data_IF_688237097125
#
_entry.id   IF_688237097125
#
_cell.length_a   1.000
_cell.length_b   1.000
_cell.length_c   1.000
_cell.angle_alpha   90.00
_cell.angle_beta   90.00
_cell.angle_gamma   90.00
#
_symmetry.space_group_name_H-M   'P 1'
#
loop_
_entity.id
_entity.type
_entity.pdbx_description
1 polymer ?
#
# COMPACT_ATOMS: atom_id res chain seq x y z
N UNK A 1 -38.54 2.00 41.71
CA UNK A 1 -38.48 1.30 40.03
C UNK A 1 -37.59 1.92 39.68
N UNK A 2 -37.13 2.87 39.28
CA UNK A 2 -36.17 3.34 39.26
C UNK A 2 -34.91 2.68 39.47
N UNK A 3 -34.75 2.45 40.86
CA UNK A 3 -33.95 2.31 41.91
C UNK A 3 -33.68 0.82 41.67
N UNK A 4 -34.35 -0.35 40.95
CA UNK A 4 -34.40 -1.76 41.00
C UNK A 4 -33.76 -2.30 39.79
N UNK A 5 -34.34 -1.23 38.74
CA UNK A 5 -33.90 -1.52 37.21
C UNK A 5 -32.08 -0.93 37.51
N UNK A 6 -31.26 0.24 37.88
CA UNK A 6 -30.18 0.68 38.48
C UNK A 6 -29.61 -0.12 38.99
N UNK A 7 -29.98 -1.30 39.96
CA UNK A 7 -29.61 -2.13 40.45
C UNK A 7 -29.51 -3.42 40.14
N UNK A 8 -30.14 -3.93 39.29
CA UNK A 8 -30.17 -4.46 38.14
C UNK A 8 -28.86 -4.55 37.12
N UNK A 9 -29.03 -3.05 36.73
CA UNK A 9 -27.62 -2.68 35.55
C UNK A 9 -26.76 -2.46 36.31
N UNK A 10 -26.63 -2.57 37.89
CA UNK A 10 -25.08 -2.43 38.63
C UNK A 10 -24.63 -3.64 38.96
N UNK A 11 -25.46 -4.75 39.21
CA UNK A 11 -25.37 -6.17 39.83
C UNK A 11 -25.37 -6.93 37.99
N UNK A 12 -26.05 -6.26 36.64
CA UNK A 12 -25.08 -6.75 35.77
C UNK A 12 -24.01 -6.44 35.16
N UNK A 13 -23.64 -5.19 35.52
CA UNK A 13 -22.77 -4.29 35.22
C UNK A 13 -21.28 -5.07 35.98
N UNK A 14 -21.86 -5.50 37.53
CA UNK A 14 -21.27 -6.40 38.55
C UNK A 14 -21.01 -7.77 38.18
N UNK A 15 -21.26 -8.54 37.84
CA UNK A 15 -21.81 -9.80 36.93
C UNK A 15 -21.19 -9.73 35.63
N UNK A 16 -21.47 -9.22 34.59
CA UNK A 16 -20.39 -9.08 33.68
C UNK A 16 -18.96 -8.71 33.79
N UNK A 17 -18.45 -8.10 34.76
CA UNK A 17 -17.58 -8.14 35.58
C UNK A 17 -16.99 -9.09 36.15
N UNK A 18 -17.39 -10.02 36.49
CA UNK A 18 -17.31 -11.00 37.20
C UNK A 18 -17.17 -12.43 36.31
N UNK A 19 -17.29 -12.53 35.33
CA UNK A 19 -17.87 -13.63 34.21
C UNK A 19 -19.00 -14.46 35.05
N UNK A 20 -19.87 -13.94 35.80
CA UNK A 20 -20.93 -15.00 36.04
C UNK A 20 -22.21 -15.00 35.48
N UNK A 21 -21.86 -15.99 34.92
CA UNK A 21 -23.15 -16.59 34.23
C UNK A 21 -24.54 -16.13 34.48
N UNK A 22 -25.46 -15.19 34.96
CA UNK A 22 -26.83 -14.77 35.42
C UNK A 22 -27.34 -15.98 34.46
N UNK A 23 -28.40 -17.26 35.40
CA UNK A 23 -29.17 -18.17 35.13
C UNK A 23 -30.09 -17.79 34.23
N UNK A 24 -31.02 -17.83 33.27
CA UNK A 24 -31.81 -17.37 32.18
C UNK A 24 -33.03 -17.26 33.62
N UNK A 25 -33.20 -18.85 34.07
CA UNK A 25 -34.52 -18.71 35.14
C UNK A 25 -34.73 -17.30 36.13
N UNK A 26 -33.58 -17.18 36.93
CA UNK A 26 -33.24 -15.83 37.40
C UNK A 26 -33.87 -14.68 36.56
N UNK A 27 -33.45 -14.34 35.16
CA UNK A 27 -33.75 -13.53 34.31
C UNK A 27 -35.31 -13.47 33.94
N UNK A 28 -35.88 -14.88 33.82
CA UNK A 28 -37.58 -15.06 33.79
C UNK A 28 -37.86 -14.41 34.98
N UNK A 29 -37.30 -14.56 36.32
CA UNK A 29 -38.47 -13.94 37.49
C UNK A 29 -38.78 -13.15 38.16
N UNK A 30 -37.54 -12.41 37.73
CA UNK A 30 -37.79 -10.46 37.83
C UNK A 30 -38.92 -9.80 36.84
N UNK A 31 -39.29 -10.23 35.79
CA UNK A 31 -39.56 -9.61 34.68
C UNK A 31 -41.07 -9.27 34.60
N UNK A 32 -41.72 -10.53 35.17
CA UNK A 32 -43.60 -10.36 34.77
C UNK A 32 -43.87 -9.24 35.74
N UNK A 33 -43.13 -9.31 37.05
CA UNK A 33 -43.74 -8.11 37.69
C UNK A 33 -43.10 -6.52 37.67
N UNK A 34 -42.55 -6.60 36.40
CA UNK A 34 -42.02 -5.12 35.94
C UNK A 34 -42.36 -4.14 35.02
N UNK A 35 -43.66 -4.74 34.83
CA UNK A 35 -44.62 -4.05 33.62
C UNK A 35 -43.99 -4.87 32.20
N UNK A 36 -43.69 -5.72 32.13
CA UNK A 36 -43.48 -6.60 30.57
C UNK A 36 -44.21 -6.44 29.68
N UNK A 37 -45.40 -6.01 30.15
CA UNK A 37 -46.67 -5.28 28.94
C UNK A 37 -45.83 -3.92 28.20
N UNK A 38 -45.45 -3.05 29.06
CA UNK A 38 -45.05 -1.75 28.42
C UNK A 38 -44.07 -2.03 27.31
N UNK A 39 -43.81 -1.32 25.78
CA UNK A 39 -43.18 -1.68 24.93
C UNK A 39 -41.84 -1.18 24.78
N UNK A 40 -41.21 -0.01 25.86
CA UNK A 40 -40.01 0.18 26.74
C UNK A 40 -39.88 -0.83 27.47
N UNK A 41 -40.20 -1.23 28.47
CA UNK A 41 -39.80 -2.62 29.44
C UNK A 41 -38.98 -3.71 27.91
N UNK A 42 -40.36 -3.89 27.49
CA UNK A 42 -39.49 -5.07 26.04
C UNK A 42 -38.51 -4.97 25.59
N UNK A 43 -38.32 -4.25 24.93
CA UNK A 43 -37.00 -3.37 24.58
C UNK A 43 -36.02 -2.92 25.39
N UNK A 44 -35.96 -2.69 26.63
CA UNK A 44 -35.19 -3.21 27.38
C UNK A 44 -34.50 -4.47 27.54
N UNK A 45 -35.63 -5.29 28.11
CA UNK A 45 -35.31 -6.66 28.34
C UNK A 45 -34.90 -7.19 27.18
N UNK A 46 -34.98 -6.88 25.83
CA UNK A 46 -34.07 -7.22 24.79
C UNK A 46 -33.09 -7.19 24.59
N UNK A 47 -32.53 -5.62 25.15
CA UNK A 47 -31.22 -4.83 24.90
C UNK A 47 -30.58 -5.51 26.22
N UNK A 48 -30.87 -5.87 27.57
CA UNK A 48 -29.87 -5.99 28.19
C UNK A 48 -30.04 -7.48 28.31
N UNK A 49 -30.65 -8.43 27.81
CA UNK A 49 -30.55 -9.95 27.85
C UNK A 49 -29.40 -10.22 26.41
N UNK A 50 -29.21 -9.25 25.35
CA UNK A 50 -28.70 -9.32 24.24
C UNK A 50 -26.82 -9.14 24.79
N UNK A 51 -26.91 -7.78 25.62
CA UNK A 51 -25.88 -7.52 26.65
C UNK A 51 -25.24 -8.82 27.46
N UNK A 52 -26.10 -9.14 28.33
CA UNK A 52 -25.72 -10.17 29.03
C UNK A 52 -24.80 -11.99 28.49
N UNK A 53 -26.11 -11.84 27.45
CA UNK A 53 -25.62 -13.53 26.46
C UNK A 53 -24.76 -13.44 25.31
N UNK A 54 -24.82 -12.51 24.26
CA UNK A 54 -24.31 -12.27 23.35
C UNK A 54 -23.31 -11.20 23.23
N UNK A 55 -22.69 -10.22 24.60
CA UNK A 55 -21.76 -9.31 23.88
C UNK A 55 -20.65 -10.56 24.59
N UNK A 56 -20.01 -10.60 23.64
CA UNK A 56 -18.61 -10.72 23.97
C UNK A 56 -17.46 -9.77 25.28
N UNK A 57 -16.91 -9.74 26.44
CA UNK A 57 -16.13 -8.78 26.95
C UNK A 57 -15.39 -8.83 26.46
N UNK A 58 -15.00 -8.10 25.19
CA UNK A 58 -13.46 -7.89 24.34
C UNK A 58 -13.15 -6.97 24.68
N UNK A 59 -11.97 -6.79 24.86
CA UNK A 59 -11.34 -5.12 24.66
C UNK A 59 -10.72 -5.02 23.51
N UNK A 60 -10.73 -4.02 22.59
CA UNK A 60 -10.56 -4.29 21.62
C UNK A 60 -9.74 -2.76 21.14
N UNK A 61 -10.26 -1.69 21.87
CA UNK A 61 -9.67 -0.66 22.12
C UNK A 61 -8.32 -0.44 23.22
N UNK A 62 -7.09 0.15 22.77
CA UNK A 62 -5.61 0.23 23.79
C UNK A 62 -6.20 0.92 25.38
N UNK A 63 -7.22 1.95 25.00
CA UNK A 63 -7.55 2.27 25.96
C UNK A 63 -8.52 1.73 27.24
N UNK A 64 -8.94 0.67 26.86
CA UNK A 64 -9.76 -0.05 27.56
C UNK A 64 -9.14 -0.87 28.20
N UNK A 65 -7.75 -1.46 27.32
CA UNK A 65 -6.92 -2.50 28.12
C UNK A 65 -6.01 -2.53 27.85
N UNK A 66 -4.63 -1.40 28.62
CA UNK A 66 -3.64 -0.60 28.26
C UNK A 66 -2.66 -2.18 28.56
N UNK A 67 -2.44 -2.63 29.69
CA UNK A 67 -1.50 -3.65 30.29
C UNK A 67 -1.15 -4.22 29.12
N UNK A 68 -2.49 -5.31 28.91
CA UNK A 68 -2.55 -6.28 27.56
C UNK A 68 -2.19 -5.70 26.69
N UNK A 69 -2.36 -4.79 25.70
CA UNK A 69 -1.85 -4.12 24.83
C UNK A 69 -0.63 -4.06 24.51
N UNK A 70 0.47 -3.52 25.98
CA UNK A 70 1.23 -3.41 26.29
C UNK A 70 2.76 -4.43 25.91
N UNK A 71 1.96 -5.34 26.53
CA UNK A 71 2.82 -6.45 26.94
C UNK A 71 2.72 -7.08 25.45
N UNK A 72 1.44 -7.57 24.91
CA UNK A 72 1.21 -7.36 23.66
C UNK A 72 2.35 -6.84 22.47
N UNK A 73 2.77 -5.37 22.22
CA UNK A 73 3.62 -5.04 21.26
C UNK A 73 5.13 -5.26 21.97
N UNK A 74 5.36 -5.19 23.40
CA UNK A 74 6.08 -5.78 23.73
C UNK A 74 7.03 -7.10 23.34
N UNK A 75 5.77 -7.97 23.27
CA UNK A 75 6.35 -9.43 22.89
C UNK A 75 6.79 -9.53 21.27
N UNK A 76 6.04 -8.43 20.54
CA UNK A 76 6.41 -8.62 18.84
C UNK A 76 7.36 -8.15 18.51
N UNK A 77 7.86 -6.57 19.66
CA UNK A 77 8.89 -5.76 19.22
C UNK A 77 9.92 -6.41 19.52
N UNK A 78 10.48 -7.08 20.85
CA UNK A 78 11.68 -6.90 21.55
C UNK A 78 12.79 -8.65 21.03
N UNK A 79 11.22 -9.31 21.17
CA UNK A 79 11.88 -10.81 21.10
C UNK A 79 12.07 -11.49 19.88
N UNK A 80 13.33 -10.80 19.13
CA UNK A 80 13.72 -11.63 17.68
C UNK A 80 13.84 -12.76 17.71
N UNK A 81 14.43 -13.52 19.05
CA UNK A 81 15.12 -14.76 18.62
C UNK A 81 13.77 -15.85 19.34
N UNK A 82 13.06 -15.37 19.36
CA UNK A 82 11.48 -16.70 19.20
C UNK A 82 10.54 -17.23 18.20
N UNK A 83 10.29 -18.10 18.30
CA UNK A 83 9.95 -18.68 16.96
C UNK A 83 8.09 -18.38 16.80
N UNK A 84 7.97 -18.23 15.77
CA UNK A 84 6.31 -18.03 15.68
C UNK A 84 5.62 -18.65 16.67
N UNK A 85 5.40 -20.04 16.83
CA UNK A 85 5.04 -20.70 17.57
C UNK A 85 4.94 -20.72 19.07
N UNK A 86 6.38 -20.28 19.86
CA UNK A 86 6.51 -19.72 21.54
C UNK A 86 5.81 -18.01 21.05
N UNK A 87 5.39 -17.61 20.23
CA UNK A 87 5.40 -16.53 20.20
C UNK A 87 3.28 -16.28 20.11
N UNK A 88 2.97 -17.04 19.15
CA UNK A 88 1.86 -17.55 19.33
C UNK A 88 1.47 -17.87 20.59
N UNK A 89 1.78 -19.10 21.14
CA UNK A 89 1.70 -19.23 22.56
C UNK A 89 1.43 -18.05 23.52
N UNK A 90 2.35 -17.72 23.54
CA UNK A 90 1.79 -15.72 24.26
C UNK A 90 1.19 -15.07 24.03
N UNK A 91 1.08 -15.12 22.28
CA UNK A 91 -0.02 -14.40 22.38
C UNK A 91 -1.85 -14.50 22.76
N UNK A 92 -1.87 -16.06 22.35
CA UNK A 92 -2.90 -17.01 23.07
C UNK A 92 -3.10 -16.84 24.52
N UNK A 93 -2.16 -16.61 25.33
CA UNK A 93 -2.25 -16.45 26.97
C UNK A 93 -2.41 -14.57 27.03
N UNK A 94 -2.13 -13.72 26.34
CA UNK A 94 -2.15 -12.26 26.45
C UNK A 94 -4.07 -12.39 26.29
N UNK A 95 -4.29 -12.74 24.90
CA UNK A 95 -5.76 -12.64 24.65
C UNK A 95 -6.28 -13.66 26.05
N UNK A 96 -6.32 -14.48 26.22
CA UNK A 96 -6.96 -15.02 27.33
C UNK A 96 -6.96 -14.27 28.63
N UNK A 97 -5.82 -13.86 29.65
CA UNK A 97 -5.71 -12.99 30.38
C UNK A 97 -6.43 -11.61 30.55
N UNK A 98 -6.36 -11.42 29.09
CA UNK A 98 -6.35 -9.49 29.83
C UNK A 98 -7.93 -9.29 28.75
N UNK A 99 -8.27 -10.21 27.86
CA UNK A 99 -9.39 -10.59 27.19
C UNK A 99 -9.84 -9.69 25.71
N UNK A 100 -8.35 -9.82 25.48
CA UNK A 100 -8.32 -8.98 23.92
C UNK A 100 -9.40 -9.38 23.01
N UNK A 101 -9.16 -8.23 21.83
CA UNK A 101 -10.11 -8.54 20.83
C UNK A 101 -9.38 -9.34 19.73
N UNK A 102 -9.21 -10.29 19.19
CA UNK A 102 -8.74 -11.31 18.48
C UNK A 102 -7.93 -10.35 17.24
N UNK A 103 -9.32 -9.64 16.69
CA UNK A 103 -8.93 -8.88 15.43
C UNK A 103 -8.30 -7.58 15.39
N UNK A 104 -8.51 -7.21 16.90
CA UNK A 104 -7.17 -6.23 17.20
C UNK A 104 -5.68 -6.25 17.08
N UNK A 105 -5.91 -7.63 17.98
CA UNK A 105 -4.74 -8.34 17.94
C UNK A 105 -3.90 -8.73 16.90
N UNK A 106 -4.82 -9.10 15.64
CA UNK A 106 -4.25 -9.52 13.97
C UNK A 106 -3.89 -7.99 13.87
N UNK A 107 -4.32 -6.78 14.20
CA UNK A 107 -4.24 -5.77 13.41
C UNK A 107 -2.88 -5.05 14.00
N UNK A 108 -3.01 -5.41 14.91
CA UNK A 108 -1.52 -4.95 15.58
C UNK A 108 -0.13 -5.88 15.44
N UNK A 109 -0.18 -7.34 15.31
CA UNK A 109 0.75 -7.51 14.42
C UNK A 109 0.91 -7.75 12.63
N UNK A 110 0.13 -6.86 11.68
CA UNK A 110 0.47 -6.40 11.34
C UNK A 110 0.83 -5.06 11.23
N UNK A 111 0.60 -4.25 11.77
CA UNK A 111 1.64 -2.73 12.27
C UNK A 111 2.88 -3.40 12.42
N UNK A 112 3.04 -4.10 13.77
CA UNK A 112 4.37 -5.10 14.04
C UNK A 112 5.11 -5.23 12.20
N UNK A 113 4.15 -5.92 11.80
CA UNK A 113 5.27 -6.26 10.76
C UNK A 113 5.45 -5.52 9.53
N UNK A 114 4.80 -4.38 9.40
CA UNK A 114 4.87 -3.11 9.05
C UNK A 114 5.75 -2.35 9.29
N UNK A 115 6.50 -2.15 10.63
CA UNK A 115 7.50 -1.53 11.42
C UNK A 115 8.89 -2.67 11.15
N UNK A 116 8.68 -3.79 10.88
CA UNK A 116 9.67 -4.64 10.84
C UNK A 116 9.65 -5.76 9.43
N UNK A 117 9.85 -5.29 8.31
CA UNK A 117 9.73 -6.02 7.05
C UNK A 117 10.75 -7.15 7.07
N UNK A 118 12.02 -6.51 7.41
CA UNK A 118 13.52 -7.22 7.60
C UNK A 118 12.68 -8.80 8.22
N UNK A 119 11.95 -9.15 9.16
CA UNK A 119 11.55 -10.02 9.66
C UNK A 119 10.47 -10.92 8.68
N UNK A 120 10.58 -10.78 7.70
CA UNK A 120 9.05 -11.36 6.71
C UNK A 120 8.91 -12.92 7.55
N UNK A 121 9.85 -13.48 7.28
CA UNK A 121 9.57 -15.44 7.46
C UNK A 121 9.46 -15.27 8.90
N UNK A 122 9.28 -14.85 9.90
CA UNK A 122 8.58 -14.75 11.21
C UNK A 122 7.20 -14.40 11.14
N UNK A 123 6.80 -13.37 10.40
CA UNK A 123 5.43 -12.68 10.22
C UNK A 123 4.49 -13.63 9.63
N UNK A 124 5.18 -13.71 8.72
CA UNK A 124 4.28 -14.70 7.76
C UNK A 124 4.03 -16.49 8.48
N UNK A 125 5.22 -17.18 8.94
CA UNK A 125 4.94 -18.70 10.01
C UNK A 125 3.92 -17.92 11.12
N UNK A 126 4.26 -16.66 11.48
CA UNK A 126 2.82 -16.21 12.72
C UNK A 126 1.51 -16.00 12.44
N UNK A 127 1.24 -15.30 11.52
CA UNK A 127 0.14 -15.46 10.63
C UNK A 127 -0.36 -16.91 9.89
N UNK A 128 0.30 -17.40 9.31
CA UNK A 128 -0.08 -18.62 9.39
C UNK A 128 -0.81 -19.81 10.70
N UNK A 129 0.24 -19.67 11.16
CA UNK A 129 0.00 -20.14 12.77
C UNK A 129 -1.21 -19.93 13.50
N UNK A 130 -1.54 -18.76 13.23
CA UNK A 130 -2.76 -18.08 14.24
C UNK A 130 -3.73 -18.34 13.76
N UNK A 131 -3.75 -19.04 12.44
CA UNK A 131 -4.80 -19.41 11.18
C UNK A 131 -5.86 -17.98 11.09
N UNK A 132 -5.27 -16.67 10.87
CA UNK A 132 -6.56 -15.72 11.00
C UNK A 132 -6.96 -15.83 9.25
N UNK A 133 -8.46 -15.74 9.08
CA UNK A 133 -9.39 -15.58 8.51
C UNK A 133 -8.64 -14.57 7.19
N UNK A 134 -8.02 -14.92 5.78
CA UNK A 134 -7.82 -14.12 5.05
C UNK A 134 -8.75 -12.65 4.61
N UNK A 135 -9.93 -13.39 4.50
CA UNK A 135 -10.90 -12.10 4.47
C UNK A 135 -11.08 -11.06 5.58
N UNK A 136 -11.01 -11.34 6.61
CA UNK A 136 -10.42 -10.60 7.68
C UNK A 136 -8.94 -9.93 7.60
N UNK A 137 -8.22 -10.00 7.53
CA UNK A 137 -6.67 -9.63 7.10
C UNK A 137 -6.84 -8.54 6.06
N UNK A 138 -7.90 -9.08 5.05
CA UNK A 138 -7.88 -8.64 3.88
C UNK A 138 -8.90 -7.09 4.19
N UNK A 139 -9.54 -7.19 5.17
CA UNK A 139 -10.47 -6.10 5.85
C UNK A 139 -10.20 -4.89 6.50
N UNK A 140 -8.83 -6.09 7.38
CA UNK A 140 -7.75 -4.72 7.96
C UNK A 140 -7.57 -3.82 7.57
N UNK A 141 -6.07 -4.40 6.37
CA UNK A 141 -5.85 -3.70 5.12
C UNK A 141 -6.18 -2.54 4.30
N UNK A 142 -7.69 -3.25 4.24
CA UNK A 142 -8.73 -2.21 3.15
C UNK A 142 -8.99 -1.19 4.39
N UNK A 143 -9.26 -1.27 5.14
CA UNK A 143 -9.56 -0.41 6.15
C UNK A 143 -8.23 0.69 6.19
N UNK A 144 -7.57 0.09 6.56
CA UNK A 144 -6.15 1.09 6.81
C UNK A 144 -5.89 1.56 5.55
N UNK A 145 -6.08 1.40 4.23
CA UNK A 145 -6.07 2.00 2.83
C UNK A 145 -6.72 3.41 2.64
N UNK A 146 -8.31 2.86 3.61
CA UNK A 146 -9.29 3.85 3.43
C UNK A 146 -8.96 4.74 3.93
N UNK A 147 -8.73 4.51 5.08
CA UNK A 147 -8.32 5.95 6.72
C UNK A 147 -7.34 6.53 5.85
N UNK A 148 -6.10 6.30 4.75
CA UNK A 148 -5.20 7.50 3.77
C UNK A 148 -5.74 7.91 2.43
N UNK A 149 -7.01 7.51 2.23
CA UNK A 149 -7.46 7.96 1.33
C UNK A 149 -7.92 9.70 1.23
N UNK A 150 -8.19 10.40 2.82
CA UNK A 150 -8.55 11.22 3.01
C UNK A 150 -7.01 11.90 3.55
N UNK A 151 -5.98 11.58 3.64
CA UNK A 151 -5.02 11.98 4.68
C UNK A 151 -4.01 12.26 2.99
N UNK A 152 -2.80 13.14 3.49
CA UNK A 152 -1.29 14.25 2.88
C UNK A 152 -1.19 12.40 1.44
N UNK A 153 -1.56 11.96 1.89
CA UNK A 153 -1.18 10.09 0.65
C UNK A 153 -0.82 9.36 1.85
N UNK A 154 -0.63 7.82 1.03
CA UNK A 154 -0.56 6.68 1.68
C UNK A 154 0.81 6.44 2.17
N UNK A 155 1.32 6.02 3.47
CA UNK A 155 3.04 5.71 3.32
C UNK A 155 3.03 4.37 2.43
N UNK A 156 4.46 4.31 2.09
CA UNK A 156 5.24 3.49 1.41
C UNK A 156 5.37 1.82 1.68
N UNK A 157 4.94 2.04 3.30
CA UNK A 157 5.29 1.23 3.92
C UNK A 157 4.22 -0.31 4.13
N UNK A 158 3.05 0.85 4.27
CA UNK A 158 1.52 0.10 4.34
C UNK A 158 1.12 -0.45 2.50
N UNK A 159 2.02 0.16 1.19
CA UNK A 159 1.83 -0.69 -0.02
C UNK A 159 2.60 -1.67 0.12
N UNK A 160 4.01 -1.65 0.88
CA UNK A 160 5.25 -2.95 0.91
C UNK A 160 4.38 -4.08 1.79
N UNK A 161 4.27 -3.91 2.58
CA UNK A 161 3.31 -4.49 3.64
C UNK A 161 2.41 -5.37 2.54
N UNK A 162 1.26 -4.36 1.79
CA UNK A 162 0.37 -5.19 1.25
C UNK A 162 1.00 -6.01 -0.02
N UNK A 163 1.46 -5.77 -0.29
CA UNK A 163 2.55 -6.44 -1.56
C UNK A 163 3.42 -7.97 -1.14
N UNK A 164 3.63 -7.80 0.02
CA UNK A 164 4.39 -8.95 0.71
C UNK A 164 3.42 -9.94 1.09
N UNK A 165 2.25 -9.52 1.50
CA UNK A 165 0.78 -10.53 2.22
C UNK A 165 0.46 -11.34 0.41
N UNK A 166 -0.02 -10.65 -0.23
CA UNK A 166 -0.22 -10.76 -1.77
C UNK A 166 0.72 -11.55 -2.16
N UNK A 167 2.07 -11.16 -1.87
CA UNK A 167 3.03 -12.61 -2.73
C UNK A 167 3.34 -14.03 -2.02
N UNK A 168 2.97 -13.93 -0.78
CA UNK A 168 3.00 -15.18 0.32
C UNK A 168 1.26 -15.20 0.23
N UNK A 169 0.60 -15.18 -1.13
CA UNK A 169 -0.94 -15.65 -1.17
C UNK A 169 -1.75 -15.71 -0.03
N UNK A 170 -1.72 -14.72 1.26
CA UNK A 170 -2.51 -14.51 2.12
C UNK A 170 -3.65 -13.61 2.27
N UNK A 171 -3.35 -13.11 0.84
CA UNK A 171 -4.70 -12.31 0.56
C UNK A 171 -4.98 -11.93 -0.99
N UNK A 172 -5.93 -11.92 -1.31
CA UNK A 172 -5.94 -11.91 -3.49
C UNK A 172 -6.41 -10.18 -3.60
N UNK A 173 -5.30 -10.22 -4.28
CA UNK A 173 -5.10 -8.60 -4.98
C UNK A 173 -5.97 -7.92 -4.65
N UNK A 174 -6.84 -8.52 -6.02
CA UNK A 174 -8.28 -7.93 -6.48
C UNK A 174 -9.02 -8.26 -5.15
N UNK A 175 -9.50 -8.41 -4.38
CA UNK A 175 -10.14 -8.57 -3.24
C UNK A 175 -9.83 -7.16 -2.45
N UNK A 176 -8.45 -7.01 -2.30
CA UNK A 176 -7.76 -5.54 -1.76
C UNK A 176 -7.74 -4.69 -2.83
N UNK A 177 -8.00 -5.07 -3.99
CA UNK A 177 -8.43 -3.60 -4.37
C UNK A 177 -9.75 -3.01 -4.90
N UNK A 178 -10.62 -3.70 -4.46
CA UNK A 178 -11.92 -2.99 -3.69
C UNK A 178 -11.77 -1.98 -3.39
N UNK A 179 -10.97 -1.98 -2.00
CA UNK A 179 -10.66 -0.91 -1.06
C UNK A 179 -9.99 0.23 -1.82
N UNK A 180 -9.01 0.11 -2.81
CA UNK A 180 -8.62 1.21 -3.29
C UNK A 180 -9.12 2.36 -3.69
N UNK A 181 -8.54 3.84 -3.67
CA UNK A 181 -8.93 4.81 -4.69
C UNK A 181 -7.49 5.19 -5.64
N UNK A 182 -7.30 5.36 -7.08
CA UNK A 182 -8.74 6.48 -7.41
C UNK A 182 -10.03 5.12 -7.74
N UNK A 183 -10.92 5.07 -8.08
CA UNK A 183 -12.51 4.31 -8.76
C UNK A 183 -12.08 5.08 -9.75
N UNK A 184 -12.59 3.68 -11.08
CA UNK A 184 -12.03 3.92 -12.49
C UNK A 184 -12.79 5.17 -13.38
N UNK A 185 -13.59 5.82 -12.56
CA UNK A 185 -14.19 6.97 -13.51
C UNK A 185 -13.27 8.04 -13.14
N UNK A 186 -12.19 8.20 -11.66
CA UNK A 186 -11.57 9.35 -11.35
C UNK A 186 -10.51 9.29 -12.15
N UNK A 187 -9.76 7.21 -12.10
CA UNK A 187 -8.47 7.35 -13.50
C UNK A 187 -8.50 7.56 -14.70
N UNK A 188 -9.52 7.22 -15.11
CA UNK A 188 -10.03 7.96 -16.49
C UNK A 188 -9.47 8.96 -16.82
N UNK A 189 -10.28 10.34 -15.93
CA UNK A 189 -10.42 11.61 -16.07
C UNK A 189 -8.84 11.78 -15.96
N UNK A 190 -8.07 11.39 -14.87
CA UNK A 190 -6.62 11.89 -14.92
C UNK A 190 -5.67 11.10 -16.14
N UNK A 191 -5.98 10.06 -16.48
CA UNK A 191 -5.55 9.36 -18.21
C UNK A 191 -6.09 10.39 -19.04
N UNK A 192 -7.10 10.88 -19.38
CA UNK A 192 -7.04 11.84 -20.25
C UNK A 192 -6.27 12.71 -20.15
N UNK A 193 -6.40 13.61 -19.02
CA UNK A 193 -5.67 14.76 -18.77
C UNK A 193 -4.33 14.33 -19.09
N UNK A 194 -3.70 13.63 -18.63
CA UNK A 194 -2.33 13.45 -18.66
C UNK A 194 -1.90 13.17 -20.12
N UNK A 195 -2.88 12.36 -20.96
CA UNK A 195 -2.14 11.87 -22.33
C UNK A 195 -2.37 13.48 -23.22
N UNK A 196 -3.57 14.43 -22.78
CA UNK A 196 -3.83 15.78 -23.74
C UNK A 196 -2.64 16.53 -22.90
N UNK A 197 -1.75 16.46 -21.91
CA UNK A 197 -0.71 17.03 -21.70
C UNK A 197 0.40 16.98 -22.61
N UNK A 198 0.62 15.38 -22.19
CA UNK A 198 1.88 14.76 -23.37
C UNK A 198 2.00 15.03 -24.69
N UNK A 199 0.96 15.08 -25.13
CA UNK A 199 0.46 15.59 -26.69
C UNK A 199 0.39 16.80 -27.06
N UNK A 200 0.22 17.66 -25.70
CA UNK A 200 0.48 18.94 -25.90
C UNK A 200 2.21 19.24 -26.15
N UNK A 201 2.49 18.90 -25.63
CA UNK A 201 4.25 18.87 -24.96
C UNK A 201 4.90 17.65 -25.98
N UNK A 202 4.38 16.83 -26.99
CA UNK A 202 4.98 16.31 -28.22
C UNK A 202 4.73 17.37 -29.09
N UNK A 203 3.59 18.17 -29.39
CA UNK A 203 3.50 18.80 -30.75
C UNK A 203 4.33 20.62 -30.49
N UNK A 204 4.80 21.10 -29.35
CA UNK A 204 5.62 21.47 -29.05
C UNK A 204 6.92 21.25 -29.22
N UNK A 205 7.86 20.16 -28.97
CA UNK A 205 8.65 19.56 -29.45
C UNK A 205 9.33 19.57 -30.43
N UNK A 206 7.93 19.23 -31.33
CA UNK A 206 8.27 19.10 -33.13
C UNK A 206 8.19 20.78 -33.81
N UNK A 207 8.18 21.75 -33.07
CA UNK A 207 8.70 22.87 -33.54
C UNK A 207 9.24 23.80 -32.68
N UNK A 208 10.78 23.98 -33.32
CA UNK A 208 11.69 24.35 -32.92
C UNK A 208 11.51 25.91 -33.41
N UNK A 209 11.52 26.99 -32.39
CA UNK A 209 11.50 28.18 -32.61
C UNK A 209 13.33 28.84 -32.91
N UNK A 210 13.38 28.43 -33.89
CA UNK A 210 15.07 28.98 -33.72
C UNK A 210 15.11 30.75 -33.84
N UNK A 211 13.80 31.39 -34.51
CA UNK A 211 14.15 32.60 -34.40
C UNK A 211 14.51 33.64 -33.07
N UNK A 212 14.49 33.17 -32.32
CA UNK A 212 15.34 33.67 -30.96
C UNK A 212 16.93 33.22 -30.40
N UNK A 213 17.22 32.21 -30.95
CA UNK A 213 18.27 31.57 -30.98
C UNK A 213 19.91 32.42 -31.60
N UNK A 214 20.46 32.99 -31.58
CA UNK A 214 21.80 33.63 -32.01
C UNK A 214 22.53 32.54 -32.58
N UNK A 215 22.74 33.16 -33.67
CA UNK A 215 24.08 32.09 -34.97
C UNK A 215 25.40 32.35 -34.64
N UNK A 216 26.10 31.54 -34.25
CA UNK A 216 27.24 31.51 -34.30
C UNK A 216 28.49 30.84 -35.88
N UNK A 217 29.37 31.60 -35.78
CA UNK A 217 29.92 31.44 -36.75
C UNK A 217 31.13 30.69 -36.20
N UNK A 218 31.65 29.59 -36.75
CA UNK A 218 32.66 28.11 -36.80
C UNK A 218 33.75 27.91 -37.60
N UNK A 219 34.86 28.12 -37.21
CA UNK A 219 36.04 27.48 -38.34
C UNK A 219 36.65 26.30 -38.61
N UNK A 220 35.93 25.83 -40.29
CA UNK A 220 35.78 24.78 -40.83
C UNK A 220 37.64 23.79 -40.67
N UNK A 221 37.99 23.39 -39.57
CA UNK A 221 38.90 22.57 -39.36
C UNK A 221 38.61 21.09 -38.81
N UNK A 222 38.54 19.84 -39.41
CA UNK A 222 38.75 18.35 -38.93
C UNK A 222 38.73 17.70 -39.79
N UNK A 223 38.48 17.81 -41.51
CA UNK A 223 38.12 16.63 -42.08
C UNK A 223 38.74 16.95 -43.42
N UNK A 224 39.74 15.34 -43.77
CA UNK A 224 40.53 15.14 -44.79
C UNK A 224 40.73 16.64 -45.83
N UNK A 225 41.85 16.75 -45.78
CA UNK A 225 42.62 17.28 -47.11
C UNK A 225 41.83 17.08 -48.52
N UNK A 226 40.93 17.88 -48.82
CA UNK A 226 41.11 18.69 -50.07
C UNK A 226 41.09 20.16 -50.40
N UNK A 227 42.39 20.83 -50.72
CA UNK A 227 42.60 22.33 -50.74
C UNK A 227 41.59 23.25 -51.34
N UNK A 228 40.69 23.30 -51.04
CA UNK A 228 39.74 24.59 -51.82
C UNK A 228 38.75 24.52 -51.48
N UNK A 229 38.59 25.73 -50.78
CA UNK A 229 37.01 26.66 -50.24
C UNK A 229 37.08 26.21 -48.72
N UNK A 230 38.03 27.16 -47.50
CA UNK A 230 37.81 27.22 -46.22
C UNK A 230 36.93 28.55 -46.29
N UNK A 231 35.51 28.39 -46.48
CA UNK A 231 34.42 29.62 -45.87
C UNK A 231 34.22 29.08 -44.86
N UNK A 232 33.81 29.99 -43.73
CA UNK A 232 33.02 29.65 -42.73
C UNK A 232 31.76 29.82 -42.67
N UNK A 233 31.65 28.34 -41.68
CA UNK A 233 29.63 28.41 -41.80
C UNK A 233 29.10 29.12 -40.87
N UNK A 234 28.38 30.12 -40.99
CA UNK A 234 26.95 30.86 -39.74
C UNK A 234 26.02 29.43 -39.76
N UNK A 235 25.46 29.27 -38.61
CA UNK A 235 24.72 28.06 -37.81
C UNK A 235 24.11 28.36 -36.67
N UNK A 236 23.19 27.87 -36.36
CA UNK A 236 22.78 27.81 -35.05
C UNK A 236 23.04 26.80 -34.06
N UNK A 237 23.54 26.64 -33.21
CA UNK A 237 24.91 26.05 -32.57
C UNK A 237 23.54 24.46 -32.19
N UNK A 238 23.65 23.33 -32.12
CA UNK A 238 23.10 22.50 -31.68
C UNK A 238 22.74 22.49 -30.02
N UNK A 239 23.62 23.11 -29.36
CA UNK A 239 23.95 23.07 -27.86
C UNK A 239 22.58 24.22 -27.75
N UNK A 240 22.93 25.38 -28.49
CA UNK A 240 21.59 26.47 -28.19
C UNK A 240 20.28 26.34 -28.44
N UNK A 241 19.62 25.47 -29.51
CA UNK A 241 18.71 25.03 -29.48
C UNK A 241 18.01 23.85 -28.29
N UNK A 242 18.51 22.82 -27.93
CA UNK A 242 19.26 21.75 -26.89
C UNK A 242 18.88 22.81 -25.52
N UNK A 243 19.43 23.80 -25.52
CA UNK A 243 18.95 24.82 -24.24
C UNK A 243 17.68 25.12 -24.07
N UNK A 244 17.27 25.75 -25.24
CA UNK A 244 15.72 26.28 -25.19
C UNK A 244 14.72 25.23 -24.65
N UNK A 245 15.29 24.25 -25.38
CA UNK A 245 13.88 23.19 -25.30
C UNK A 245 13.92 22.63 -23.80
N UNK A 246 15.36 22.41 -23.44
CA UNK A 246 15.25 22.15 -21.86
C UNK A 246 14.22 23.00 -21.15
N UNK A 247 14.97 24.44 -21.29
CA UNK A 247 14.00 25.51 -20.43
C UNK A 247 12.44 25.19 -20.63
N UNK A 248 11.92 25.20 -22.31
CA UNK A 248 10.38 25.05 -22.11
C UNK A 248 10.29 23.55 -21.03
N UNK A 249 10.61 22.85 -21.30
CA UNK A 249 10.31 21.17 -20.95
C UNK A 249 10.25 21.47 -19.33
N UNK A 250 11.85 22.41 -18.33
CA UNK A 250 11.42 22.58 -17.29
C UNK A 250 9.77 23.46 -16.76
N UNK A 251 9.42 23.98 -17.45
CA UNK A 251 8.23 24.72 -17.51
C UNK A 251 6.72 23.62 -17.60
N UNK A 252 6.83 22.75 -18.20
CA UNK A 252 5.85 21.83 -18.27
C UNK A 252 6.33 20.76 -16.66
N UNK A 253 7.68 20.55 -15.86
CA UNK A 253 7.62 19.72 -15.09
C UNK A 253 6.98 20.51 -13.69
N UNK A 254 7.19 22.01 -13.92
CA UNK A 254 6.74 22.48 -12.64
C UNK A 254 5.26 22.85 -12.11
N UNK A 255 4.27 21.53 -13.08
CA UNK A 255 3.05 21.54 -13.03
C UNK A 255 3.31 20.26 -12.73
N UNK A 256 4.13 19.28 -12.91
CA UNK A 256 4.03 17.54 -12.48
C UNK A 256 4.23 17.89 -10.94
N UNK A 257 3.36 16.91 -10.30
CA UNK A 257 3.45 16.21 -9.07
C UNK A 257 4.66 15.39 -8.90
N UNK A 258 5.83 15.55 -7.49
CA UNK A 258 6.74 14.80 -7.60
C UNK A 258 6.33 13.50 -7.71
N UNK A 259 7.12 12.11 -8.43
CA UNK A 259 6.84 10.23 -8.49
C UNK A 259 6.24 10.10 -7.35
N UNK A 260 6.92 10.32 -6.19
CA UNK A 260 6.47 9.75 -5.10
C UNK A 260 5.23 10.30 -4.80
N UNK A 261 4.46 11.90 -5.05
CA UNK A 261 3.42 12.06 -4.53
C UNK A 261 2.63 11.28 -5.12
N UNK A 262 2.55 10.89 -6.80
CA UNK A 262 1.68 10.47 -7.44
C UNK A 262 1.28 8.89 -7.02
N UNK A 263 2.77 8.44 -6.43
CA UNK A 263 2.46 7.22 -5.74
C UNK A 263 1.68 6.97 -4.27
N UNK A 264 1.83 7.92 -3.50
CA UNK A 264 1.38 8.42 -2.67
C UNK A 264 0.12 8.85 -2.72
N UNK A 265 -0.57 9.64 -3.58
CA UNK A 265 -2.18 9.81 -3.94
C UNK A 265 -2.66 8.60 -4.51
N UNK A 266 -2.36 7.54 -5.41
CA UNK A 266 -3.06 6.97 -6.33
C UNK A 266 -2.54 5.53 -5.88
N UNK A 267 -3.44 4.77 -4.49
CA UNK A 267 -3.27 3.65 -4.37
C UNK A 267 -3.50 2.29 -4.54
N UNK A 268 -3.73 2.61 -6.36
CA UNK A 268 -3.66 1.65 -6.90
C UNK A 268 -2.25 1.75 -7.59
N UNK A 269 -1.38 1.97 -8.30
CA UNK A 269 -0.27 3.17 -8.42
C UNK A 269 0.41 2.74 -7.32
N UNK A 270 0.61 2.96 -6.59
CA UNK A 270 1.39 2.27 -5.13
C UNK A 270 1.48 1.35 -4.80
N UNK A 271 0.35 0.56 -4.40
CA UNK A 271 0.40 -1.35 -4.82
C UNK A 271 1.27 -1.58 -5.71
N UNK A 272 0.85 -0.92 -6.99
CA UNK A 272 1.60 -1.93 -8.08
C UNK A 272 2.81 -1.66 -8.21
N UNK A 273 3.81 -0.38 -7.73
CA UNK A 273 5.26 -0.02 -7.38
C UNK A 273 5.31 -1.13 -6.74
N UNK A 274 4.86 -1.28 -5.46
CA UNK A 274 5.19 -1.93 -4.52
C UNK A 274 5.34 -4.04 -4.78
N UNK A 275 4.11 -3.87 -5.69
CA UNK A 275 4.49 -5.56 -5.97
C UNK A 275 5.55 -5.49 -7.14
N UNK A 276 5.91 -4.74 -7.52
CA UNK A 276 7.30 -4.40 -8.65
C UNK A 276 8.23 -4.79 -7.90
N UNK A 277 8.47 -3.65 -6.97
CA UNK A 277 9.78 -3.83 -5.77
C UNK A 277 10.13 -5.06 -5.33
N UNK A 278 8.69 -5.66 -4.65
CA UNK A 278 9.28 -7.26 -3.85
C UNK A 278 9.62 -8.30 -5.16
N UNK A 279 8.94 -8.27 -6.77
CA UNK A 279 9.64 -8.82 -7.48
C UNK A 279 8.43 -9.75 -7.85
N UNK A 280 7.47 -9.41 -7.31
CA UNK A 280 6.27 -10.13 -7.72
C UNK A 280 5.13 -9.89 -9.21
N UNK A 281 5.82 -10.07 -10.42
CA UNK A 281 5.38 -9.86 -11.76
C UNK A 281 4.21 -9.97 -11.81
N UNK A 282 3.83 -11.10 -11.39
CA UNK A 282 2.69 -12.04 -11.99
C UNK A 282 1.11 -11.24 -11.53
N UNK A 283 1.41 -10.75 -9.96
CA UNK A 283 0.38 -9.92 -9.33
C UNK A 283 0.35 -8.66 -10.18
N UNK A 284 1.71 -7.89 -10.35
CA UNK A 284 2.34 -6.44 -10.90
C UNK A 284 1.07 -6.32 -12.40
N UNK A 285 1.44 -7.58 -13.05
CA UNK A 285 0.55 -7.92 -14.20
C UNK A 285 -1.01 -7.73 -14.61
N UNK A 286 -1.09 -8.46 -13.51
CA UNK A 286 -3.12 -8.23 -13.32
C UNK A 286 -3.44 -6.94 -13.07
N UNK A 287 -2.73 -6.21 -12.38
CA UNK A 287 -3.32 -4.78 -11.96
C UNK A 287 -3.15 -3.89 -12.98
N UNK A 288 -1.65 -3.80 -13.46
CA UNK A 288 -1.14 -3.58 -15.28
C UNK A 288 -1.90 -3.34 -16.28
N UNK A 289 -2.20 -4.63 -16.37
CA UNK A 289 -3.42 -4.91 -17.44
C UNK A 289 -4.83 -4.85 -16.98
N UNK A 290 -5.28 -3.67 -15.80
CA UNK A 290 -6.26 -3.06 -15.88
C UNK A 290 -6.25 -1.56 -15.55
N UNK A 291 -5.07 -1.34 -16.13
CA UNK A 291 -4.74 0.45 -16.58
C UNK A 291 -4.91 0.77 -17.88
N UNK A 292 -5.27 1.85 -17.84
CA UNK A 292 -5.30 2.10 -19.31
C UNK A 292 -3.52 1.84 -19.90
N UNK A 293 -3.65 2.07 -21.40
CA UNK A 293 -2.71 1.82 -21.84
C UNK A 293 -1.43 2.70 -21.40
N UNK A 294 -0.58 1.92 -21.04
CA UNK A 294 1.17 2.61 -20.93
C UNK A 294 0.80 3.78 -19.44
N UNK A 295 -0.37 3.80 -18.86
CA UNK A 295 -0.49 4.82 -17.94
C UNK A 295 0.17 4.90 -17.08
N UNK A 296 0.53 3.50 -16.09
CA UNK A 296 1.77 3.17 -14.90
C UNK A 296 2.80 3.71 -15.28
N UNK A 297 3.59 3.69 -16.51
CA UNK A 297 4.98 3.89 -16.89
C UNK A 297 4.92 5.37 -17.26
N UNK A 298 3.93 5.88 -17.39
CA UNK A 298 3.76 7.31 -17.78
C UNK A 298 3.41 8.35 -16.31
N UNK A 299 2.83 7.72 -15.32
CA UNK A 299 2.74 7.85 -14.28
C UNK A 299 3.45 8.07 -13.25
N UNK A 300 4.42 7.14 -13.22
CA UNK A 300 5.95 7.53 -12.09
C UNK A 300 6.93 7.03 -13.17
N UNK A 301 8.25 7.19 -12.76
CA UNK A 301 9.33 6.90 -13.08
C UNK A 301 9.58 5.68 -12.41
N UNK A 302 9.57 5.98 -11.18
CA UNK A 302 10.10 4.62 -10.73
C UNK A 302 9.35 3.26 -11.00
N UNK A 303 8.07 3.20 -10.86
CA UNK A 303 7.51 1.83 -11.83
C UNK A 303 8.12 1.47 -13.16
N UNK A 304 8.59 2.49 -14.02
CA UNK A 304 9.51 2.02 -15.33
C UNK A 304 10.55 1.59 -14.46
N UNK A 305 11.43 2.40 -13.74
CA UNK A 305 12.52 1.68 -13.25
C UNK A 305 12.70 0.48 -12.68
N UNK A 306 11.28 0.47 -11.85
CA UNK A 306 11.14 -1.33 -11.17
C UNK A 306 10.84 -2.73 -12.31
N UNK A 307 9.94 -2.07 -13.26
CA UNK A 307 10.25 -3.08 -14.71
C UNK A 307 11.58 -3.11 -15.61
N UNK A 308 12.28 -2.18 -15.31
CA UNK A 308 13.49 -2.36 -15.96
C UNK A 308 14.40 -3.40 -14.89
N UNK A 309 14.67 -2.98 -13.43
CA UNK A 309 15.34 -3.97 -12.70
C UNK A 309 14.86 -5.39 -12.85
N UNK A 310 13.23 -5.80 -12.80
CA UNK A 310 12.99 -6.85 -13.14
C UNK A 310 13.45 -7.42 -14.25
N UNK A 311 13.32 -7.20 -15.59
CA UNK A 311 13.87 -7.02 -16.84
C UNK A 311 15.57 -7.57 -16.92
N UNK A 312 16.35 -6.76 -16.04
CA UNK A 312 17.73 -7.19 -15.79
C UNK A 312 17.97 -8.40 -15.07
N UNK A 313 17.51 -8.20 -13.60
CA UNK A 313 18.02 -9.47 -13.26
C UNK A 313 17.17 -11.45 -13.82
N UNK A 314 15.92 -10.80 -14.78
CA UNK A 314 15.44 -12.10 -15.50
C UNK A 314 16.21 -12.64 -16.37
N UNK A 315 16.96 -11.55 -17.18
CA UNK A 315 18.07 -11.75 -17.96
C UNK A 315 19.59 -12.23 -17.55
N UNK A 316 19.91 -11.53 -16.21
CA UNK A 316 21.40 -11.62 -16.24
C UNK A 316 21.75 -13.43 -15.88
N UNK A 317 21.15 -14.26 -15.18
CA UNK A 317 21.57 -15.62 -15.77
C UNK A 317 21.96 -16.26 -17.21
N UNK A 318 20.87 -15.43 -18.06
CA UNK A 318 21.25 -15.79 -19.49
C UNK A 318 22.40 -15.26 -20.28
N UNK A 319 22.07 -13.82 -19.61
CA UNK A 319 23.54 -13.05 -20.02
C UNK A 319 24.73 -13.51 -19.86
N UNK A 320 24.98 -13.92 -18.43
CA UNK A 320 26.44 -14.16 -18.12
C UNK A 320 26.47 -15.63 -18.81
N UNK A 321 25.92 -16.33 -18.91
CA UNK A 321 25.84 -17.35 -19.93
C UNK A 321 26.48 -17.34 -20.94
N UNK A 322 25.53 -16.57 -21.70
CA UNK A 322 25.84 -15.82 -23.25
C UNK A 322 27.53 -15.35 -23.38
N UNK A 323 27.76 -14.35 -21.95
CA UNK A 323 29.60 -13.98 -21.70
C UNK A 323 30.33 -14.91 -21.70
N UNK A 324 30.28 -15.48 -20.85
CA UNK A 324 30.94 -16.88 -20.31
C UNK A 324 30.73 -17.55 -21.85
N UNK A 325 30.22 -17.96 -22.29
CA UNK A 325 30.68 -18.73 -23.91
C UNK A 325 30.53 -18.20 -25.01
N UNK A 326 30.48 -16.79 -25.38
CA UNK A 326 31.30 -16.02 -26.07
C UNK A 326 32.00 -15.21 -25.38
N UNK A 327 33.39 -15.96 -24.93
CA UNK A 327 34.20 -15.88 -24.17
C UNK A 327 35.41 -13.98 -24.69
N UNK A 328 34.90 -13.01 -24.00
CA UNK A 328 35.62 -12.25 -24.60
C UNK A 328 34.60 -10.81 -25.94
N UNK A 329 33.25 -11.11 -25.19
CA UNK A 329 32.76 -9.72 -26.01
C UNK A 329 31.66 -9.38 -24.58
N UNK A 330 32.53 -8.54 -23.90
CA UNK A 330 31.29 -7.18 -22.91
C UNK A 330 31.16 -6.25 -23.77
N UNK A 331 30.19 -6.50 -24.84
CA UNK A 331 29.49 -5.42 -25.65
C UNK A 331 27.70 -5.50 -24.67
N UNK A 332 27.48 -4.45 -24.46
CA UNK A 332 26.36 -3.89 -23.53
C UNK A 332 25.06 -3.97 -24.59
N UNK A 333 24.39 -5.23 -24.16
CA UNK A 333 23.27 -5.31 -24.30
C UNK A 333 21.93 -4.94 -23.16
N UNK A 334 22.09 -3.93 -23.04
CA UNK A 334 21.38 -3.18 -22.04
C UNK A 334 20.51 -1.56 -23.01
N UNK A 335 21.15 -1.27 -24.14
CA UNK A 335 20.39 -0.14 -25.16
C UNK A 335 19.13 -0.54 -26.32
N UNK A 336 18.61 -1.90 -25.92
CA UNK A 336 17.73 -1.67 -26.96
C UNK A 336 16.26 -1.83 -26.29
N UNK A 337 15.83 -2.04 -25.28
CA UNK A 337 14.62 -1.86 -24.43
C UNK A 337 14.07 -0.93 -24.07
N UNK A 338 14.75 0.09 -23.81
CA UNK A 338 14.56 1.49 -23.48
C UNK A 338 14.24 2.60 -24.45
N UNK A 339 13.64 2.15 -25.08
CA UNK A 339 13.25 3.30 -26.23
C UNK A 339 11.84 2.86 -26.75
#
# INVERSE_FOLDING_TARGET
MLDVLSALDAEIDYCVWNFKVVPEDVMKLELEPLGANETTTRSRIVKTKTRLFFKQVKFNLLREENEGYAKLITELYENHSRSASSTLTILYRLIGQFNLDPNRVLDIILESFEAFPQRRSFFISLLNEYKANSDVICSIIGFKFTFYQNSTGTPFSLFRLAAILCMERIIDVLSLCSYLTPKSETLMSDYKTRLERDLARSKKAEIISTAQIPAEIRPANSALIDDSFSNPVTGISFAAVAAVQETEDLKFLEGENSDEMNLNKNQKLGLTFALLEEGAWSLAKQLLDRFPEFFAVNASKNIALSISDLIERSIDDFYQELVFFLGSLRFKIFVIFCI
#
